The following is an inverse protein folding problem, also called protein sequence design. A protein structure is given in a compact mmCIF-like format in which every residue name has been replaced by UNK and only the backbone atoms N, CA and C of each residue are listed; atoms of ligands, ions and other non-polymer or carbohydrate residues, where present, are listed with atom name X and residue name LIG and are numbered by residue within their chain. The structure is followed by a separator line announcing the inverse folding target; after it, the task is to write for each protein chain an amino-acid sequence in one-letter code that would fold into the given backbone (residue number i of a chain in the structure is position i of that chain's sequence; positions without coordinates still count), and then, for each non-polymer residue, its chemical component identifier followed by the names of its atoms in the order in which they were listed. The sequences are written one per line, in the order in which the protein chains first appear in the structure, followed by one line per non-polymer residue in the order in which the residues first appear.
data_IF_884507579081
#
_entry.id   IF_884507579081
#
_cell.length_a   1.000
_cell.length_b   1.000
_cell.length_c   1.000
_cell.angle_alpha   90.00
_cell.angle_beta   90.00
_cell.angle_gamma   90.00
#
_symmetry.space_group_name_H-M   'P 1'
#
loop_
_entity.id
_entity.type
_entity.pdbx_description
1 polymer ?
#
# COMPACT_ATOMS: atom_id res chain seq x y z
N UNK A 1 -6.97 3.94 8.13
CA UNK A 1 -6.16 4.97 8.77
C UNK A 1 -5.59 5.77 7.51
N UNK A 2 -4.72 7.17 7.95
CA UNK A 2 -4.19 7.64 6.51
C UNK A 2 -2.77 7.97 7.56
N UNK A 3 -1.65 7.94 7.14
CA UNK A 3 0.16 7.55 8.02
C UNK A 3 0.79 9.42 7.17
N UNK A 4 0.95 10.10 8.10
CA UNK A 4 1.83 10.94 7.22
C UNK A 4 3.22 10.49 7.16
N UNK A 5 4.00 11.29 6.63
CA UNK A 5 5.24 11.44 6.59
C UNK A 5 6.10 11.20 7.99
N UNK A 6 6.12 11.28 8.13
CA UNK A 6 6.60 11.21 9.87
C UNK A 6 6.25 9.79 10.75
N UNK A 7 4.98 9.39 10.51
CA UNK A 7 4.60 8.05 11.19
C UNK A 7 3.51 8.38 12.04
N UNK A 8 2.89 9.43 12.04
CA UNK A 8 2.14 9.63 12.63
C UNK A 8 0.31 9.26 12.01
N UNK A 9 -0.12 8.51 12.19
CA UNK A 9 -1.27 7.67 11.66
C UNK A 9 -2.67 7.98 12.26
N UNK A 10 -3.83 8.62 11.69
CA UNK A 10 -4.90 9.23 12.05
C UNK A 10 -6.01 8.31 11.76
N UNK A 11 -7.04 8.13 12.47
CA UNK A 11 -8.68 7.10 12.08
C UNK A 11 -9.33 8.96 10.84
N UNK A 12 -9.27 7.94 9.53
CA UNK A 12 -10.20 8.81 8.54
C UNK A 12 -11.60 8.68 7.59
N UNK A 13 -11.98 7.27 7.74
CA UNK A 13 -13.01 6.89 8.06
C UNK A 13 -13.18 5.27 8.15
N UNK A 14 -14.49 5.07 8.89
CA UNK A 14 -14.82 3.89 8.62
C UNK A 14 -16.51 3.45 7.89
N UNK A 15 -16.27 2.52 7.08
CA UNK A 15 -17.84 2.38 6.12
C UNK A 15 -18.52 1.09 6.67
N UNK A 16 -19.56 1.28 7.14
CA UNK A 16 -20.44 -0.81 6.67
C UNK A 16 -20.80 -0.78 5.01
N UNK A 17 -20.46 -1.81 4.57
CA UNK A 17 -20.76 -2.14 3.23
C UNK A 17 -21.67 -2.91 3.23
N UNK A 18 -23.23 -3.16 2.68
CA UNK A 18 -23.64 -4.19 2.31
C UNK A 18 -23.63 -5.23 1.47
N UNK A 19 -22.78 -6.34 1.74
CA UNK A 19 -21.81 -7.06 0.78
C UNK A 19 -20.57 -6.36 -0.19
N UNK A 20 -19.32 -7.86 -0.29
CA UNK A 20 -18.56 -6.87 -0.64
C UNK A 20 -18.68 -7.13 -2.59
N UNK A 21 -19.15 -5.86 -3.00
CA UNK A 21 -19.75 -6.04 -4.42
C UNK A 21 -18.75 -4.60 -4.63
N UNK A 22 -18.53 -4.17 -6.17
CA UNK A 22 -17.62 -3.23 -6.37
C UNK A 22 -18.80 -1.70 -6.63
N UNK A 23 -19.86 -1.65 -6.53
CA UNK A 23 -20.74 -0.87 -6.17
C UNK A 23 -20.43 -0.16 -5.15
N UNK A 24 -20.65 -1.20 -3.76
CA UNK A 24 -20.83 -0.89 -2.72
C UNK A 24 -19.36 -0.04 -2.13
N UNK A 25 -18.18 -0.87 -2.44
CA UNK A 25 -17.10 -0.17 -2.34
C UNK A 25 -16.92 1.34 -2.55
N UNK A 26 -17.46 1.27 -4.19
CA UNK A 26 -17.08 2.70 -5.18
C UNK A 26 -18.34 3.98 -4.21
N UNK A 27 -18.86 3.70 -3.74
CA UNK A 27 -19.81 4.21 -2.64
C UNK A 27 -18.81 4.65 -1.49
N UNK A 28 -18.22 3.39 -0.81
CA UNK A 28 -17.49 4.00 0.22
C UNK A 28 -16.42 5.28 0.05
N UNK A 29 -15.71 5.15 -1.17
CA UNK A 29 -14.47 5.68 -1.68
C UNK A 29 -15.32 7.03 -1.97
N UNK A 30 -16.65 7.21 -2.27
CA UNK A 30 -17.30 8.29 -2.24
C UNK A 30 -17.15 9.67 -1.84
N UNK A 31 -17.64 8.83 -0.67
CA UNK A 31 -17.71 9.38 1.03
C UNK A 31 -16.57 9.32 1.58
N UNK A 32 -15.50 8.88 1.67
CA UNK A 32 -14.03 9.46 1.63
C UNK A 32 -13.52 10.66 1.23
N UNK A 33 -13.83 10.44 -0.25
CA UNK A 33 -13.22 11.79 -1.18
C UNK A 33 -13.97 12.92 -0.34
N UNK A 34 -15.78 12.65 0.02
CA UNK A 34 -16.30 13.97 0.27
C UNK A 34 -15.54 14.50 1.24
N UNK A 35 -15.08 13.54 2.45
CA UNK A 35 -15.37 14.31 3.85
C UNK A 35 -13.77 14.70 3.85
N UNK A 36 -12.68 14.27 2.73
CA UNK A 36 -11.36 14.32 3.04
C UNK A 36 -11.16 14.98 1.50
N UNK A 37 -10.89 16.96 1.41
CA UNK A 37 -10.42 17.26 0.37
C UNK A 37 -9.28 17.15 -0.04
N UNK A 38 -8.27 16.77 0.56
CA UNK A 38 -7.02 16.62 0.62
C UNK A 38 -6.72 14.64 0.05
N UNK A 39 -7.60 14.20 -0.10
CA UNK A 39 -7.47 12.72 -0.77
C UNK A 39 -6.70 12.28 -1.80
N UNK A 40 -6.36 13.41 -2.61
CA UNK A 40 -5.36 13.77 -3.96
C UNK A 40 -4.23 14.11 -3.44
N UNK A 41 -3.85 13.95 -2.09
CA UNK A 41 -2.50 14.44 -1.43
C UNK A 41 -1.94 12.67 -1.32
N UNK A 42 -2.62 11.66 -1.15
CA UNK A 42 -2.52 10.40 -0.84
C UNK A 42 -1.63 9.91 -2.06
N UNK A 43 -0.16 9.04 -1.43
CA UNK A 43 0.69 8.76 -2.54
C UNK A 43 0.71 7.16 -2.23
N UNK A 44 -0.28 6.37 -1.47
CA UNK A 44 -0.02 5.32 -1.29
C UNK A 44 -1.40 4.85 -0.45
N UNK A 45 -1.77 3.59 -1.16
CA UNK A 45 -3.00 2.79 -0.25
C UNK A 45 -2.38 1.20 0.16
N UNK A 46 -2.53 0.88 1.17
CA UNK A 46 -2.52 -0.53 1.64
C UNK A 46 -3.89 -1.07 2.14
N UNK A 47 -3.93 -2.12 1.50
CA UNK A 47 -5.15 -2.86 1.33
C UNK A 47 -4.62 -4.46 1.90
N UNK A 48 -5.42 -4.57 2.43
CA UNK A 48 -4.94 -6.48 3.55
C UNK A 48 -6.08 -7.00 2.77
N UNK A 49 -6.35 -7.62 1.53
CA UNK A 49 -7.18 -8.14 1.00
C UNK A 49 -7.61 -8.21 -0.38
N UNK A 50 -7.67 -8.81 -1.23
CA UNK A 50 -8.65 -8.90 -2.45
C UNK A 50 -8.18 -8.23 -3.40
N UNK A 51 -8.25 -8.69 -4.89
CA UNK A 51 -8.01 -7.85 -6.45
C UNK A 51 -9.19 -7.03 -6.38
N UNK A 52 -10.66 -6.98 -5.51
CA UNK A 52 -11.86 -6.57 -5.90
C UNK A 52 -11.49 -5.06 -5.45
N UNK A 53 -10.97 -4.69 -4.26
CA UNK A 53 -10.31 -3.75 -3.75
C UNK A 53 -9.61 -2.85 -4.30
N UNK A 54 -8.30 -3.43 -5.16
CA UNK A 54 -7.70 -3.10 -5.93
C UNK A 54 -8.12 -1.95 -6.88
N UNK A 55 -8.61 -3.04 -7.71
CA UNK A 55 -9.44 -2.44 -9.09
C UNK A 55 -10.25 -1.00 -8.60
N UNK A 56 -11.07 -1.30 -7.74
CA UNK A 56 -12.44 -0.19 -7.09
C UNK A 56 -10.95 1.06 -6.83
N UNK A 57 -9.93 0.90 -6.11
CA UNK A 57 -9.36 2.15 -5.68
C UNK A 57 -8.18 2.31 -6.84
N UNK A 58 -7.82 1.87 -7.58
CA UNK A 58 -7.41 2.12 -9.49
C UNK A 58 -7.99 3.20 -9.92
N UNK A 59 -9.43 2.70 -10.13
CA UNK A 59 -10.60 3.77 -10.79
C UNK A 59 -10.50 5.25 -9.57
N UNK A 60 -10.46 4.71 -8.16
CA UNK A 60 -10.47 5.90 -7.67
C UNK A 60 -9.62 7.10 -7.18
N UNK A 61 -8.76 6.79 -6.92
CA UNK A 61 -7.41 6.74 -6.84
C UNK A 61 -6.11 6.83 -7.99
N UNK A 62 -6.50 7.21 -8.82
CA UNK A 62 -5.48 6.51 -9.82
C UNK A 62 -3.73 7.07 -9.35
N UNK A 63 -3.62 8.24 -9.01
CA UNK A 63 -2.77 8.90 -8.80
C UNK A 63 -1.76 8.40 -7.64
N UNK A 64 -2.61 7.69 -6.48
CA UNK A 64 -1.97 6.98 -5.05
C UNK A 64 -1.83 5.55 -5.99
N UNK A 65 -0.04 5.11 -5.09
CA UNK A 65 0.12 4.19 -5.15
C UNK A 65 -0.51 2.45 -4.52
N UNK A 66 -0.55 1.70 -4.80
CA UNK A 66 -1.49 0.55 -3.94
C UNK A 66 -0.70 -0.15 -3.85
N UNK A 67 -0.81 -1.12 -2.62
CA UNK A 67 0.29 -2.47 -2.18
C UNK A 67 -1.01 -3.51 -1.01
N UNK A 68 -0.67 -4.41 -1.47
CA UNK A 68 -1.67 -5.49 -0.57
C UNK A 68 -0.57 -5.99 0.21
N UNK A 69 -1.44 -6.47 2.23
CA UNK A 69 -0.80 -6.28 2.71
C UNK A 69 -0.22 -8.45 2.82
N UNK A 70 -0.82 -8.64 1.87
CA UNK A 70 -0.65 -10.01 2.26
C UNK A 70 0.52 -10.75 1.57
N UNK A 71 1.43 -11.08 2.83
CA UNK A 71 2.36 -11.92 2.81
C UNK A 71 1.66 -13.47 2.82
N UNK A 72 1.35 -13.99 1.77
CA UNK A 72 0.97 -15.24 2.26
C UNK A 72 1.86 -16.49 2.92
N UNK A 73 1.33 -17.58 3.93
CA UNK A 73 2.58 -17.91 4.79
C UNK A 73 3.21 -17.12 5.47
N UNK A 74 2.63 -15.94 6.09
CA UNK A 74 3.65 -15.47 6.96
C UNK A 74 3.71 -14.88 8.47
N UNK A 75 4.01 -15.38 9.26
CA UNK A 75 3.26 -14.81 10.79
C UNK A 75 3.41 -13.47 11.09
N UNK A 76 2.80 -12.90 12.09
CA UNK A 76 2.38 -11.94 12.34
C UNK A 76 3.76 -10.79 12.91
N UNK A 77 4.57 -11.39 12.86
CA UNK A 77 6.07 -10.96 13.30
C UNK A 77 6.26 -10.28 11.43
N UNK A 78 6.91 -11.31 10.47
CA UNK A 78 6.74 -10.92 9.25
C UNK A 78 6.02 -10.02 8.77
N UNK A 79 5.00 -10.16 8.80
CA UNK A 79 3.87 -9.09 8.43
C UNK A 79 4.43 -7.41 9.06
N UNK A 80 4.28 -7.48 9.80
CA UNK A 80 4.84 -6.13 11.00
C UNK A 80 6.13 -5.56 10.14
N UNK A 81 6.73 -6.55 9.92
CA UNK A 81 8.47 -6.11 9.38
C UNK A 81 8.20 -5.98 8.47
N UNK A 82 8.02 -6.52 7.20
CA UNK A 82 7.61 -6.23 5.59
C UNK A 82 6.80 -4.87 5.81
N UNK A 83 5.16 -4.61 6.54
CA UNK A 83 5.13 -3.09 6.41
C UNK A 83 5.75 -2.02 6.99
N UNK A 84 6.56 -1.94 7.93
CA UNK A 84 7.31 -1.11 8.45
C UNK A 84 8.53 -1.05 7.39
N UNK A 85 9.33 -2.22 6.75
CA UNK A 85 10.02 -2.15 5.77
C UNK A 85 9.59 -1.52 4.06
N UNK A 86 8.10 -1.65 3.79
CA UNK A 86 7.74 -0.78 2.55
C UNK A 86 7.31 0.28 2.87
N UNK A 87 7.18 0.73 4.26
CA UNK A 87 6.64 2.10 5.10
C UNK A 87 8.47 3.25 4.98
N UNK A 88 9.24 2.67 5.12
CA UNK A 88 10.93 3.19 4.76
C UNK A 88 11.22 3.51 3.95
N UNK A 89 11.07 2.06 2.60
CA UNK A 89 11.20 2.36 1.43
C UNK A 89 10.24 3.54 0.79
N UNK A 90 9.49 3.99 1.10
CA UNK A 90 8.25 4.57 0.76
C UNK A 90 8.93 6.25 0.86
N UNK A 91 9.04 6.45 2.04
CA UNK A 91 9.89 7.71 2.17
C UNK A 91 11.33 8.12 2.44
N UNK A 92 11.92 6.84 1.94
CA UNK A 92 13.07 7.55 1.77
C UNK A 92 13.57 7.61 0.14
N UNK A 93 14.64 9.01 0.20
CA UNK A 93 15.29 9.70 -0.55
C UNK A 93 16.35 8.96 -1.35
N UNK A 94 16.96 8.38 -0.71
CA UNK A 94 18.31 8.13 -0.41
C UNK A 94 17.58 6.17 -1.14
N UNK A 95 18.86 6.26 -2.62
CA UNK A 95 18.71 4.89 -2.99
C UNK A 95 19.40 4.05 -2.20
N UNK A 96 20.75 4.64 -1.65
CA UNK A 96 21.32 3.07 -0.65
C UNK A 96 20.26 2.62 0.13
N UNK A 97 19.72 3.23 0.88
CA UNK A 97 18.70 2.88 1.94
C UNK A 97 17.54 2.15 1.55
N UNK A 98 17.11 2.74 0.12
CA UNK A 98 16.33 2.18 -0.63
C UNK A 98 16.64 0.55 -0.74
N UNK A 99 17.75 0.74 -1.30
CA UNK A 99 17.86 -1.28 -1.73
C UNK A 99 18.34 -1.40 -0.79
N UNK A 100 18.85 -0.82 0.41
CA UNK A 100 19.20 -2.18 1.45
C UNK A 100 17.84 -2.35 2.23
N UNK A 101 16.75 -1.75 2.36
CA UNK A 101 15.45 -2.54 2.87
C UNK A 101 14.88 -3.23 1.86
N UNK A 102 14.80 -2.48 0.38
CA UNK A 102 14.91 -3.87 -0.23
C UNK A 102 15.00 -5.35 -0.11
N UNK A 103 16.03 -5.08 0.23
CA UNK A 103 17.13 -6.49 0.26
C UNK A 103 16.77 -6.89 1.88
N UNK A 104 16.50 -6.10 2.83
CA UNK A 104 15.95 -6.49 4.10
C UNK A 104 14.58 -7.42 3.98
N UNK A 105 13.69 -6.52 3.24
CA UNK A 105 12.41 -7.35 2.59
C UNK A 105 12.56 -8.68 1.94
N UNK A 106 13.37 -8.70 0.87
CA UNK A 106 13.70 -9.79 0.02
C UNK A 106 13.99 -10.77 1.08
N UNK A 107 15.18 -10.40 2.20
CA UNK A 107 15.57 -11.68 3.23
C UNK A 107 14.30 -12.15 4.22
N UNK A 108 13.39 -11.19 4.39
CA UNK A 108 12.64 -11.47 5.39
C UNK A 108 11.63 -12.59 4.68
N UNK A 109 11.33 -12.63 3.02
CA UNK A 109 10.48 -12.91 2.54
C UNK A 109 10.87 -14.39 1.41
N UNK A 110 12.36 -14.55 1.45
CA UNK A 110 12.91 -15.69 0.87
C UNK A 110 12.17 -16.98 0.88
N UNK A 111 11.23 -17.35 1.56
CA UNK A 111 10.77 -18.75 1.19
C UNK A 111 9.23 -18.26 0.62
N UNK A 112 9.39 -16.95 0.13
CA UNK A 112 7.48 -16.87 0.04
C UNK A 112 7.91 -15.97 -1.76
N UNK A 113 7.91 -17.06 -2.65
CA UNK A 113 8.31 -16.27 -4.11
C UNK A 113 6.81 -15.69 -5.06
N UNK A 114 6.02 -16.34 -4.08
CA UNK A 114 4.40 -15.57 -4.77
C UNK A 114 4.39 -13.74 -4.47
N UNK A 115 4.88 -13.71 -3.07
CA UNK A 115 5.22 -12.43 -2.21
C UNK A 115 6.21 -11.45 -3.51
N UNK A 116 7.37 -12.45 -3.60
CA UNK A 116 8.29 -11.59 -4.67
C UNK A 116 7.97 -11.13 -5.75
N UNK A 117 7.59 -12.25 -6.39
CA UNK A 117 6.93 -12.08 -7.94
C UNK A 117 6.00 -10.41 -7.91
N UNK A 118 5.08 -10.73 -7.21
CA UNK A 118 4.09 -9.68 -6.76
C UNK A 118 4.76 -8.14 -6.38
N UNK A 119 5.94 -8.28 -5.42
CA UNK A 119 6.46 -7.17 -5.62
C UNK A 119 7.40 -6.23 -6.80
N UNK A 120 7.86 -7.27 -7.45
CA UNK A 120 8.45 -7.18 -8.78
C UNK A 120 7.63 -6.39 -9.56
N UNK A 121 6.51 -7.32 -9.88
CA UNK A 121 5.73 -6.60 -11.24
C UNK A 121 4.62 -5.72 -10.60
N UNK A 122 4.62 -5.24 -9.49
CA UNK A 122 3.73 -3.82 -8.80
C UNK A 122 4.48 -3.17 -8.35
N UNK A 123 5.93 -3.00 -7.39
CA UNK A 123 6.13 -2.19 -7.02
C UNK A 123 7.56 -1.79 -7.57
N UNK A 124 8.56 -2.35 -7.32
CA UNK A 124 9.66 -2.25 -8.80
C UNK A 124 9.77 -1.91 -9.91
N UNK A 125 8.94 -2.30 -10.40
CA UNK A 125 8.41 -1.65 -11.76
C UNK A 125 8.34 -0.10 -11.33
N UNK A 126 7.74 0.68 -10.88
CA UNK A 126 7.69 1.93 -9.79
C UNK A 126 8.75 2.65 -9.68
N UNK A 127 10.21 2.28 -9.77
CA UNK A 127 11.39 2.56 -8.83
C UNK A 127 11.62 3.84 -10.26
N UNK A 128 11.75 3.84 -11.10
CA UNK A 128 11.82 4.94 -11.97
C UNK A 128 11.37 6.80 -11.85
N UNK A 129 10.22 6.47 -10.81
CA UNK A 129 9.60 7.66 -10.39
C UNK A 129 9.91 8.34 -9.01
N UNK A 130 10.80 7.64 -8.44
CA UNK A 130 11.42 7.91 -7.30
C UNK A 130 12.45 8.71 -7.59
N UNK A 131 12.74 9.65 -8.61
CA UNK A 131 13.83 10.54 -8.18
C UNK A 131 13.05 12.23 -8.88
N UNK A 132 11.97 11.74 -8.89
CA UNK A 132 10.82 12.83 -9.13
C UNK A 132 10.39 13.64 -8.34
N UNK A 133 11.06 14.18 -7.23
CA UNK A 133 10.80 14.65 -6.03
C UNK A 133 11.53 15.62 -5.67
#
# INVERSE_FOLDING_TARGET
MVTDMIGTGSFAQHALIDGETKLNMKSAVKAFKQNNPTYLDIKMVVVDKDFSEIEVLAEALPEARREISKVYGSTTFEKTHAKNLVTLMARTTDEREFDRYLQALQTLSKDKPQFYEYLESNWLSCKDYIHAW
#
